data_IF_342913856372
#
_entry.id   IF_342913856372
#
_cell.length_a   1.000
_cell.length_b   1.000
_cell.length_c   1.000
_cell.angle_alpha   90.00
_cell.angle_beta   90.00
_cell.angle_gamma   90.00
#
_symmetry.space_group_name_H-M   'P 1'
#
loop_
_entity.id
_entity.type
_entity.pdbx_description
1 polymer ?
#
# COMPACT_ATOMS: atom_id res chain seq x y z
N UNK A 1 -23.95 -60.91 32.49
CA UNK A 1 -24.58 -60.09 33.66
C UNK A 1 -24.08 -58.48 34.09
N UNK A 2 -24.66 -57.79 34.07
CA UNK A 2 -24.39 -56.27 33.82
C UNK A 2 -23.80 -55.91 35.13
N UNK A 3 -23.01 -54.60 35.12
CA UNK A 3 -23.32 -53.11 36.16
C UNK A 3 -22.23 -52.23 35.66
N UNK A 4 -22.04 -51.48 35.41
CA UNK A 4 -22.28 -49.76 35.52
C UNK A 4 -21.03 -49.47 37.03
N UNK A 5 -20.36 -48.22 36.83
CA UNK A 5 -20.68 -47.12 36.44
C UNK A 5 -19.25 -46.47 37.63
N UNK A 6 -18.86 -45.64 36.91
CA UNK A 6 -19.04 -43.95 37.05
C UNK A 6 -17.70 -43.18 36.51
N UNK A 7 -17.54 -42.08 35.27
CA UNK A 7 -16.95 -40.97 35.61
C UNK A 7 -15.85 -40.40 36.24
N UNK A 8 -15.05 -39.58 35.66
CA UNK A 8 -14.32 -38.95 35.58
C UNK A 8 -13.77 -37.75 34.44
N UNK A 9 -14.74 -37.52 33.50
CA UNK A 9 -14.54 -36.63 32.85
C UNK A 9 -13.95 -35.09 32.93
N UNK A 10 -12.70 -34.87 32.25
CA UNK A 10 -11.86 -33.48 33.13
C UNK A 10 -11.84 -33.12 31.35
N UNK A 11 -13.10 -31.90 31.01
CA UNK A 11 -13.66 -31.14 30.21
C UNK A 11 -12.52 -30.41 30.47
N UNK A 12 -11.08 -29.62 29.89
CA UNK A 12 -10.61 -28.66 29.90
C UNK A 12 -11.51 -28.33 28.33
N UNK A 13 -12.53 -27.11 28.47
CA UNK A 13 -12.52 -25.86 27.90
C UNK A 13 -11.16 -25.07 27.10
N UNK A 14 -10.45 -25.58 26.25
CA UNK A 14 -10.12 -24.66 25.65
C UNK A 14 -10.65 -24.31 24.60
N UNK A 15 -11.32 -22.93 24.94
CA UNK A 15 -11.83 -22.30 23.91
C UNK A 15 -10.57 -21.83 22.92
N UNK A 16 -10.43 -22.65 22.27
CA UNK A 16 -9.48 -22.56 20.68
C UNK A 16 -10.39 -21.88 19.96
N UNK A 17 -10.64 -20.00 19.82
CA UNK A 17 -11.35 -19.39 19.24
C UNK A 17 -11.25 -19.87 17.30
N UNK A 18 -11.49 -21.10 17.17
CA UNK A 18 -11.74 -21.71 15.88
C UNK A 18 -12.47 -20.43 15.09
N UNK A 19 -12.03 -20.00 14.80
CA UNK A 19 -12.44 -19.26 13.77
C UNK A 19 -12.43 -19.26 12.49
N UNK A 20 -13.50 -20.57 12.17
CA UNK A 20 -14.34 -21.54 11.52
C UNK A 20 -14.78 -19.87 10.26
N UNK A 21 -14.64 -19.96 8.68
CA UNK A 21 -15.33 -20.19 7.96
C UNK A 21 -15.09 -20.32 6.99
N UNK A 22 -14.89 -21.32 5.89
CA UNK A 22 -14.81 -20.85 4.48
C UNK A 22 -14.23 -19.72 3.19
N UNK A 23 -14.09 -18.53 3.56
CA UNK A 23 -13.68 -17.71 2.33
C UNK A 23 -12.17 -17.93 1.93
N UNK A 24 -11.43 -18.42 2.43
CA UNK A 24 -9.75 -18.19 3.32
C UNK A 24 -9.43 -18.43 1.60
N UNK A 25 -8.76 -17.19 0.80
CA UNK A 25 -7.72 -17.10 0.19
C UNK A 25 -6.64 -17.55 0.54
N UNK A 26 -5.23 -17.18 0.24
CA UNK A 26 -3.95 -17.61 0.53
C UNK A 26 -3.89 -16.92 1.95
N UNK A 27 -3.15 -17.58 2.51
CA UNK A 27 -3.25 -17.17 4.40
C UNK A 27 -2.31 -15.71 4.42
N UNK A 28 -1.47 -15.75 3.35
CA UNK A 28 -0.41 -14.33 3.28
C UNK A 28 -1.18 -13.41 2.45
N UNK A 29 -2.67 -13.17 2.10
CA UNK A 29 -3.44 -12.42 1.63
C UNK A 29 -3.27 -10.97 2.11
N UNK A 30 -3.25 -9.99 1.34
CA UNK A 30 -3.01 -8.41 2.29
C UNK A 30 -4.17 -7.83 2.15
N UNK A 31 -5.22 -8.18 1.69
CA UNK A 31 -6.47 -7.10 1.58
C UNK A 31 -6.57 -6.37 2.82
N UNK A 32 -6.77 -7.07 4.16
CA UNK A 32 -7.16 -6.50 5.27
C UNK A 32 -5.61 -5.02 5.44
N UNK A 33 -4.89 -5.25 4.80
CA UNK A 33 -3.97 -4.46 5.25
C UNK A 33 -3.53 -3.28 4.51
N UNK A 34 -4.14 -3.56 3.01
CA UNK A 34 -4.11 -2.46 2.19
C UNK A 34 -5.03 -0.88 2.72
N UNK A 35 -4.44 -0.13 2.72
CA UNK A 35 -5.22 1.60 3.22
C UNK A 35 -6.05 1.85 1.88
N UNK A 36 -7.06 0.99 1.71
CA UNK A 36 -8.20 1.29 0.08
C UNK A 36 -8.69 3.01 0.12
N UNK A 37 -8.81 3.51 1.12
CA UNK A 37 -9.07 5.24 0.62
C UNK A 37 -8.30 5.89 0.70
N UNK A 38 -7.10 5.71 0.84
CA UNK A 38 -6.03 6.60 -0.54
C UNK A 38 -5.57 5.67 -1.48
N UNK A 39 -5.80 4.54 -1.85
CA UNK A 39 -5.56 4.16 -3.03
C UNK A 39 -6.01 5.00 -4.76
N UNK A 40 -5.25 5.27 -4.99
CA UNK A 40 -5.43 6.26 -6.53
C UNK A 40 -4.84 5.74 -7.59
N UNK A 41 -5.24 6.45 -8.79
CA UNK A 41 -5.29 5.43 -9.56
C UNK A 41 -5.12 6.93 -10.87
N UNK A 42 -4.33 6.87 -11.80
CA UNK A 42 -3.92 8.39 -12.90
C UNK A 42 -4.22 7.71 -14.05
N UNK A 43 -5.09 8.33 -15.00
CA UNK A 43 -5.66 8.41 -16.34
C UNK A 43 -6.41 7.31 -15.85
N UNK A 44 -7.35 7.16 -15.23
CA UNK A 44 -8.43 5.95 -14.79
C UNK A 44 -9.66 6.40 -15.11
N UNK A 45 -10.45 6.18 -15.00
CA UNK A 45 -12.11 6.26 -14.91
C UNK A 45 -12.62 4.93 -13.98
N UNK A 46 -13.67 5.50 -13.39
CA UNK A 46 -13.93 4.18 -12.21
C UNK A 46 -13.42 4.80 -11.12
N UNK A 47 -13.67 4.25 -10.10
CA UNK A 47 -13.10 4.08 -8.28
C UNK A 47 -12.27 2.99 -8.31
N UNK A 48 -11.07 4.03 -8.24
CA UNK A 48 -9.93 3.13 -8.02
C UNK A 48 -9.37 1.80 -6.71
N UNK A 49 -10.40 2.27 -5.89
CA UNK A 49 -10.39 1.32 -4.54
C UNK A 49 -11.04 0.13 -4.85
N UNK A 50 -11.98 0.31 -5.87
CA UNK A 50 -13.09 -1.08 -6.04
C UNK A 50 -12.25 -2.37 -6.55
N UNK A 51 -11.57 -2.23 -7.47
CA UNK A 51 -10.57 -2.95 -7.70
C UNK A 51 -9.68 -3.93 -6.80
N UNK A 52 -9.66 -3.31 -5.91
CA UNK A 52 -9.04 -3.86 -4.74
C UNK A 52 -10.47 -4.71 -3.84
N UNK A 53 -10.45 -5.60 -4.31
CA UNK A 53 -11.71 -6.92 -3.67
C UNK A 53 -11.05 -7.98 -2.58
N UNK A 54 -11.76 -8.44 -1.86
CA UNK A 54 -11.39 -9.81 -1.31
C UNK A 54 -11.53 -10.58 -2.15
N UNK A 55 -10.61 -12.20 -1.37
CA UNK A 55 -10.41 -12.88 -2.87
C UNK A 55 -11.47 -13.65 -2.75
N UNK A 56 -12.43 -13.81 -2.62
CA UNK A 56 -13.94 -14.88 -3.08
C UNK A 56 -14.57 -14.03 -3.78
N UNK A 57 -14.60 -12.99 -4.48
CA UNK A 57 -14.86 -11.92 -5.50
C UNK A 57 -14.32 -11.18 -6.66
N UNK A 58 -12.59 -11.82 -6.21
CA UNK A 58 -11.58 -11.92 -7.56
C UNK A 58 -12.25 -11.75 -8.52
N UNK A 59 -12.79 -13.11 -8.97
CA UNK A 59 -13.85 -13.12 -10.42
C UNK A 59 -14.52 -12.08 -11.00
N UNK A 60 -15.31 -11.47 -10.24
CA UNK A 60 -16.49 -10.54 -10.27
C UNK A 60 -15.80 -9.32 -11.12
N UNK A 61 -16.01 -9.39 -12.59
CA UNK A 61 -15.72 -8.01 -13.34
C UNK A 61 -16.88 -7.01 -13.53
N UNK A 62 -17.70 -6.78 -12.30
CA UNK A 62 -18.53 -5.75 -12.69
C UNK A 62 -18.38 -4.34 -12.20
N UNK A 63 -17.19 -4.18 -11.05
CA UNK A 63 -16.52 -3.06 -10.65
C UNK A 63 -14.59 -3.71 -11.31
N UNK A 64 -14.36 -2.75 -12.28
CA UNK A 64 -13.38 -2.21 -13.07
C UNK A 64 -13.02 -0.53 -12.84
N UNK A 65 -11.81 -0.67 -13.17
CA UNK A 65 -10.75 0.80 -13.74
C UNK A 65 -10.70 0.34 -15.26
N UNK A 66 -10.68 1.56 -15.77
CA UNK A 66 -10.57 1.36 -17.34
C UNK A 66 -9.64 2.56 -17.55
N UNK A 67 -8.59 2.80 -18.46
CA UNK A 67 -7.41 4.11 -18.71
C UNK A 67 -8.60 5.13 -19.83
N UNK A 68 -8.62 6.12 -19.36
CA UNK A 68 -9.18 7.10 -19.88
C UNK A 68 -9.12 8.09 -21.21
N UNK A 69 -7.81 8.53 -21.53
CA UNK A 69 -6.90 9.21 -22.66
C UNK A 69 -6.45 8.51 -23.40
N UNK A 70 -5.60 7.34 -23.06
CA UNK A 70 -4.60 6.94 -23.68
C UNK A 70 -4.93 5.09 -22.71
N UNK A 71 -3.94 3.87 -23.77
CA UNK A 71 -3.84 2.66 -22.88
C UNK A 71 -3.10 2.59 -21.41
N UNK A 72 -2.58 3.27 -21.03
CA UNK A 72 -1.59 3.95 -19.82
C UNK A 72 -2.03 4.14 -18.90
N UNK A 73 -1.63 3.57 -17.68
CA UNK A 73 -3.03 3.41 -16.44
C UNK A 73 -1.51 3.62 -14.74
N UNK A 74 -1.56 4.18 -14.01
CA UNK A 74 -0.95 3.89 -12.32
C UNK A 74 -2.08 4.13 -11.82
N UNK A 75 -1.72 2.88 -11.29
CA UNK A 75 -2.27 2.53 -9.79
C UNK A 75 -1.27 2.47 -8.34
N UNK A 76 -1.92 3.49 -7.53
CA UNK A 76 -0.83 3.57 -6.62
C UNK A 76 -1.55 3.43 -5.29
N UNK A 77 -1.54 1.67 -4.58
CA UNK A 77 -2.04 1.44 -3.75
C UNK A 77 -0.79 1.17 -2.21
N UNK A 78 -1.16 2.42 -1.21
CA UNK A 78 -0.63 2.04 0.10
C UNK A 78 -0.83 1.14 1.14
N UNK A 79 -0.34 0.83 1.84
CA UNK A 79 -0.36 -0.53 2.98
C UNK A 79 -0.36 0.44 4.22
N UNK A 80 -1.26 -0.27 5.39
CA UNK A 80 -1.51 0.36 6.75
C UNK A 80 0.21 0.54 7.82
N UNK A 81 0.69 -0.16 7.15
CA UNK A 81 2.04 -0.94 7.64
C UNK A 81 3.44 -1.64 6.93
N UNK A 82 4.10 -1.85 7.17
CA UNK A 82 5.53 -2.85 6.28
C UNK A 82 4.89 -3.56 5.75
N UNK A 83 5.17 -3.93 4.72
CA UNK A 83 5.09 -5.40 4.23
C UNK A 83 6.31 -5.76 3.33
N UNK A 84 6.15 -7.19 3.49
CA UNK A 84 7.40 -8.05 2.98
C UNK A 84 6.34 -8.63 1.66
N UNK A 85 6.58 -8.41 0.38
CA UNK A 85 5.62 -8.41 -0.37
C UNK A 85 6.71 -10.19 -0.96
N UNK A 86 4.99 -10.96 -1.42
CA UNK A 86 5.83 -12.28 -2.33
C UNK A 86 5.03 -12.14 -3.48
N UNK A 87 3.83 -12.10 -4.04
CA UNK A 87 3.34 -11.51 -4.66
C UNK A 87 1.93 -10.66 -5.55
N UNK A 88 2.34 -10.55 -6.40
CA UNK A 88 0.85 -9.80 -7.21
C UNK A 88 0.10 -10.31 -8.00
N UNK A 89 -1.38 -10.20 -7.62
CA UNK A 89 -2.13 -11.03 -7.97
C UNK A 89 -3.13 -9.97 -8.82
N UNK A 90 -3.15 -10.36 -10.25
CA UNK A 90 -4.14 -9.42 -11.48
C UNK A 90 -5.26 -10.08 -11.82
N UNK A 91 -6.71 -9.35 -12.32
CA UNK A 91 -7.26 -10.04 -12.90
C UNK A 91 -7.44 -8.49 -14.52
N UNK A 92 -7.19 -8.78 -15.42
CA UNK A 92 -7.09 -7.61 -16.29
C UNK A 92 -8.03 -7.83 -17.30
N UNK A 93 -7.98 -7.59 -18.45
CA UNK A 93 -8.86 -7.46 -19.40
C UNK A 93 -10.73 -7.09 -19.94
N UNK A 94 -11.22 -7.07 -20.80
CA UNK A 94 -11.33 -8.48 -21.26
C UNK A 94 -10.33 -8.15 -22.84
N UNK A 95 -9.99 -9.04 -23.08
CA UNK A 95 -9.18 -9.44 -24.44
C UNK A 95 -7.96 -8.36 -24.74
N UNK A 96 -8.32 -7.08 -25.72
CA UNK A 96 -7.17 -6.43 -26.14
C UNK A 96 -7.22 -5.82 -25.01
N UNK A 97 -7.65 -5.23 -24.50
CA UNK A 97 -7.77 -4.56 -23.42
C UNK A 97 -6.46 -4.37 -21.91
N UNK A 98 -6.15 -6.20 -22.28
CA UNK A 98 -5.15 -5.99 -21.09
C UNK A 98 -4.04 -5.76 -21.56
N UNK A 99 -3.28 -5.09 -20.12
CA UNK A 99 -2.16 -4.61 -20.39
C UNK A 99 -0.89 -5.58 -20.95
N UNK A 100 0.14 -4.91 -22.07
CA UNK A 100 0.51 -5.80 -21.64
C UNK A 100 2.14 -6.23 -21.18
N UNK A 101 1.94 -5.37 -20.01
CA UNK A 101 3.09 -5.47 -19.17
C UNK A 101 2.80 -4.86 -17.79
N UNK A 102 3.06 -5.25 -16.41
CA UNK A 102 3.53 -4.73 -15.21
C UNK A 102 4.50 -3.51 -14.66
N UNK A 103 4.83 -2.52 -14.25
CA UNK A 103 6.21 -2.01 -13.89
C UNK A 103 5.63 -2.29 -12.22
N UNK A 104 6.56 -2.93 -11.27
CA UNK A 104 6.36 -2.32 -10.08
C UNK A 104 7.18 -1.56 -9.71
N UNK A 105 6.53 -0.32 -8.42
CA UNK A 105 7.55 0.32 -8.17
C UNK A 105 7.62 0.09 -6.34
N UNK A 106 8.53 -0.16 -5.49
CA UNK A 106 8.41 -0.06 -4.41
C UNK A 106 8.57 1.11 -3.61
N UNK A 107 7.40 1.98 -2.92
CA UNK A 107 7.81 2.95 -1.57
C UNK A 107 7.69 4.37 -2.56
N UNK A 108 7.08 3.92 -4.06
CA UNK A 108 7.65 5.66 -4.92
C UNK A 108 5.70 6.43 -5.03
N UNK A 109 5.32 6.87 -4.63
CA UNK A 109 4.09 7.61 -4.12
C UNK A 109 3.91 9.00 -5.11
N UNK A 110 5.27 9.26 -5.68
CA UNK A 110 5.49 10.30 -7.14
C UNK A 110 5.48 10.27 -8.33
N UNK A 111 5.63 8.85 -8.59
CA UNK A 111 5.57 8.34 -9.94
C UNK A 111 4.94 8.76 -10.92
N UNK A 112 5.08 9.36 -11.71
CA UNK A 112 4.40 9.68 -13.09
C UNK A 112 4.59 9.54 -14.45
N UNK A 113 4.33 9.92 -15.46
CA UNK A 113 3.96 9.13 -16.49
C UNK A 113 5.16 9.15 -17.76
N UNK A 114 5.49 10.51 -17.42
CA UNK A 114 7.04 11.13 -17.65
C UNK A 114 8.41 10.85 -16.78
N UNK A 115 8.12 10.13 -15.85
CA UNK A 115 8.93 9.80 -15.06
C UNK A 115 9.81 8.39 -15.87
N UNK A 116 11.43 8.58 -15.55
CA UNK A 116 12.32 7.45 -16.45
C UNK A 116 12.96 6.98 -15.02
N UNK A 117 12.15 6.22 -13.91
CA UNK A 117 12.34 5.53 -13.27
C UNK A 117 12.34 4.35 -13.34
N UNK A 118 13.66 3.52 -13.37
CA UNK A 118 13.90 2.23 -13.44
C UNK A 118 12.72 1.35 -12.26
N UNK A 119 11.79 0.49 -12.84
CA UNK A 119 11.03 -0.26 -12.15
C UNK A 119 11.68 -1.21 -11.43
N UNK A 120 11.48 -1.53 -9.96
CA UNK A 120 11.77 -2.67 -9.27
C UNK A 120 11.52 -3.99 -9.41
N UNK A 121 10.80 -4.24 -10.13
CA UNK A 121 10.47 -5.39 -11.06
C UNK A 121 9.74 -5.17 -12.16
N UNK A 122 9.32 -5.97 -13.05
CA UNK A 122 8.21 -6.06 -14.50
C UNK A 122 8.41 -7.57 -14.88
N UNK A 123 7.00 -7.48 -15.16
CA UNK A 123 6.56 -8.56 -15.63
C UNK A 123 5.58 -8.79 -17.12
N UNK A 124 5.65 -9.30 -18.07
CA UNK A 124 4.81 -9.47 -19.07
C UNK A 124 3.33 -10.21 -18.92
N UNK A 125 2.15 -9.25 -19.16
CA UNK A 125 1.17 -9.59 -18.42
C UNK A 125 0.26 -10.91 -20.06
N UNK A 126 0.09 -12.24 -19.39
CA UNK A 126 -0.35 -12.59 -20.06
C UNK A 126 -2.01 -12.61 -21.09
N UNK A 127 -2.73 -12.57 -21.80
CA UNK A 127 -4.13 -12.49 -22.11
C UNK A 127 -4.76 -13.88 -21.44
N UNK A 128 -5.50 -14.05 -20.26
CA UNK A 128 -6.37 -15.03 -19.34
C UNK A 128 -7.31 -14.22 -18.40
N UNK A 129 -8.42 -15.41 -18.92
CA UNK A 129 -10.03 -14.63 -18.39
C UNK A 129 -9.72 -15.51 -16.44
N UNK A 130 -8.18 -15.89 -15.87
CA UNK A 130 -7.94 -16.45 -14.75
C UNK A 130 -6.89 -15.29 -13.85
N UNK A 131 -7.17 -15.22 -12.64
CA UNK A 131 -6.10 -14.03 -11.93
C UNK A 131 -4.77 -15.15 -12.49
N UNK A 132 -4.03 -14.01 -12.32
CA UNK A 132 -2.33 -13.85 -13.22
C UNK A 132 -1.70 -13.79 -11.51
N UNK A 133 -1.01 -14.66 -11.34
CA UNK A 133 -0.14 -14.64 -9.97
C UNK A 133 1.70 -14.55 -10.57
N UNK A 134 1.78 -12.98 -9.87
CA UNK A 134 3.34 -12.59 -10.34
C UNK A 134 4.19 -13.11 -9.27
N UNK A 135 5.27 -13.78 -9.22
CA UNK A 135 6.01 -13.89 -7.74
C UNK A 135 7.31 -13.03 -7.89
N UNK A 136 6.93 -11.79 -6.97
CA UNK A 136 8.55 -10.97 -7.20
C UNK A 136 9.35 -11.35 -6.04
N UNK A 137 10.77 -10.16 -6.48
CA UNK A 137 11.72 -11.03 -5.51
C UNK A 137 11.99 -9.84 -4.10
N UNK A 138 11.45 -10.94 -3.76
CA UNK A 138 11.23 -10.65 -2.22
C UNK A 138 12.53 -10.43 -1.58
N UNK A 139 14.00 -9.97 -1.69
CA UNK A 139 14.70 -9.24 -1.37
C UNK A 139 14.89 -7.90 -1.65
N UNK A 140 13.38 -7.45 -2.31
CA UNK A 140 13.76 -6.02 -2.79
C UNK A 140 12.02 -5.56 -2.64
N UNK A 141 11.67 -5.56 -2.07
CA UNK A 141 10.42 -5.67 -1.57
C UNK A 141 9.78 -6.52 -0.63
N UNK A 142 11.25 -6.06 0.75
CA UNK A 142 11.00 -6.36 1.73
C UNK A 142 10.58 -5.54 2.96
N UNK A 143 10.70 -4.40 2.96
CA UNK A 143 9.95 -3.48 3.64
C UNK A 143 9.26 -2.13 2.66
N UNK A 144 7.74 -2.41 2.05
CA UNK A 144 7.35 -1.99 1.38
C UNK A 144 6.15 -1.03 2.10
N UNK A 145 6.11 0.18 1.68
CA UNK A 145 5.09 0.98 2.97
C UNK A 145 3.69 1.08 1.43
N UNK A 146 3.85 1.40 0.40
CA UNK A 146 3.20 1.51 -0.89
C UNK A 146 3.92 0.75 -2.15
N UNK A 147 2.50 0.15 -2.90
CA UNK A 147 3.21 -0.35 -4.44
C UNK A 147 2.81 0.73 -5.34
N UNK A 148 3.47 0.96 -6.34
CA UNK A 148 2.85 1.53 -7.48
C UNK A 148 3.29 0.68 -8.92
N UNK A 149 1.95 0.71 -9.14
CA UNK A 149 1.74 -0.36 -10.58
C UNK A 149 1.83 0.82 -11.71
N UNK A 150 2.87 0.67 -12.75
CA UNK A 150 2.55 0.80 -13.96
C UNK A 150 2.25 -0.21 -14.89
N UNK A 151 1.16 0.71 -15.73
CA UNK A 151 0.85 -0.22 -17.25
C UNK A 151 1.03 0.44 -18.21
N UNK A 152 2.42 0.45 -19.09
CA UNK A 152 2.57 1.17 -20.27
C UNK A 152 1.94 1.34 -21.35
N UNK A 153 1.20 -0.08 -21.64
CA UNK A 153 0.37 -0.28 -22.97
C UNK A 153 -0.71 -1.67 -22.93
N UNK A 154 -1.76 -1.40 -23.87
CA UNK A 154 -2.41 -2.79 -23.64
C UNK A 154 -1.53 -3.89 -24.44
N UNK A 155 -2.65 -5.10 -25.09
CA UNK A 155 -2.02 -5.52 -25.96
C UNK A 155 -2.49 -5.44 -27.07
N UNK A 156 -3.22 -4.39 -27.52
CA UNK A 156 -4.21 -3.99 -28.99
C UNK A 156 -5.58 -3.29 -29.12
N UNK A 157 -6.43 -2.87 -27.60
CA UNK A 157 -7.24 -1.93 -27.80
C UNK A 157 -6.49 -0.02 -27.06
N UNK A 158 -7.55 0.83 -27.06
CA UNK A 158 -6.48 1.85 -27.10
C UNK A 158 -6.87 2.63 -25.78
N UNK A 159 -7.30 1.34 -24.96
CA UNK A 159 -7.71 1.47 -23.52
C UNK A 159 -7.30 0.39 -22.35
N UNK A 160 -6.83 0.31 -21.33
CA UNK A 160 -6.02 -0.66 -20.43
C UNK A 160 -7.15 -1.11 -19.57
N UNK A 161 -7.84 -2.34 -19.36
CA UNK A 161 -8.85 -2.56 -18.17
C UNK A 161 -8.38 -3.62 -16.75
N UNK A 162 -8.25 -3.12 -16.21
CA UNK A 162 -7.60 -3.55 -14.44
C UNK A 162 -9.15 -3.92 -14.25
N UNK A 163 -9.81 -5.13 -13.26
CA UNK A 163 -11.57 -5.47 -13.00
C UNK A 163 -10.53 -6.77 -11.13
N UNK A 164 -9.22 -6.63 -11.17
CA UNK A 164 -8.61 -7.23 -9.88
C UNK A 164 -7.41 -6.84 -9.17
N UNK A 165 -6.84 -6.56 -8.20
CA UNK A 165 -5.33 -6.34 -8.07
C UNK A 165 -5.29 -6.55 -6.81
N UNK A 166 -4.75 -7.42 -6.04
CA UNK A 166 -4.67 -8.37 -4.83
C UNK A 166 -2.98 -8.38 -5.06
N UNK A 167 -2.59 -8.30 -3.42
CA UNK A 167 -1.00 -8.75 -3.06
C UNK A 167 -1.34 -9.92 -2.03
N UNK A 168 -0.26 -10.99 -2.08
CA UNK A 168 0.40 -11.42 -1.47
C UNK A 168 1.95 -11.36 -0.50
N UNK A 169 1.59 -11.69 0.65
CA UNK A 169 2.71 -11.08 1.93
C UNK A 169 2.56 -11.48 3.55
N UNK A 170 3.79 -10.66 3.66
CA UNK A 170 3.77 -10.99 5.08
C UNK A 170 3.89 -9.23 5.77
N UNK A 171 2.45 -8.65 6.55
CA UNK A 171 2.47 -7.78 6.96
C UNK A 171 3.02 -7.40 8.40
N UNK A 172 3.91 -5.98 8.75
CA UNK A 172 4.38 -6.18 10.01
C UNK A 172 4.01 -4.75 10.38
N UNK A 173 3.57 -4.13 11.74
CA UNK A 173 3.20 -3.04 12.38
C UNK A 173 4.46 -1.83 11.89
N UNK A 174 4.06 -0.69 11.49
CA UNK A 174 5.40 0.29 11.38
C UNK A 174 4.84 1.09 12.53
N UNK A 175 6.28 0.78 13.85
CA UNK A 175 6.13 1.69 14.47
C UNK A 175 6.58 2.82 14.30
N UNK A 176 5.81 3.99 14.04
CA UNK A 176 6.61 5.12 14.16
C UNK A 176 6.81 5.81 15.16
N UNK A 177 8.31 5.89 15.16
CA UNK A 177 8.96 6.90 16.36
C UNK A 177 9.15 8.20 15.79
N UNK A 178 7.84 9.23 16.02
CA UNK A 178 7.87 10.83 15.34
C UNK A 178 9.76 11.12 16.34
N UNK A 179 10.15 11.59 15.01
CA UNK A 179 11.27 12.00 15.33
C UNK A 179 11.18 13.72 15.96
N UNK A 180 10.42 13.76 17.23
CA UNK A 180 10.24 15.04 18.00
C UNK A 180 11.66 16.08 17.60
N UNK A 181 11.96 16.88 16.49
CA UNK A 181 12.85 17.49 16.46
C UNK A 181 12.34 18.70 17.11
N UNK A 182 12.82 18.61 18.60
CA UNK A 182 12.85 20.16 19.60
C UNK A 182 14.11 20.82 18.45
N UNK A 183 13.32 21.90 18.10
CA UNK A 183 14.98 22.71 17.75
C UNK A 183 15.02 23.75 19.33
N UNK A 184 15.42 23.35 19.90
CA UNK A 184 15.91 24.30 21.01
C UNK A 184 16.42 25.51 20.41
N UNK A 185 15.14 26.31 20.41
CA UNK A 185 15.22 28.23 20.19
C UNK A 185 15.55 28.58 21.39
N UNK A 186 16.86 28.06 22.08
CA UNK A 186 17.44 28.85 23.10
C UNK A 186 17.88 30.08 22.45
N UNK A 187 17.25 31.75 22.83
CA UNK A 187 17.77 32.52 22.22
C UNK A 187 18.85 33.15 23.52
N UNK A 188 20.15 32.69 22.66
CA UNK A 188 21.49 32.90 23.08
C UNK A 188 21.59 34.81 23.07
N UNK A 189 21.17 35.14 24.13
CA UNK A 189 21.41 36.51 24.55
C UNK A 189 22.75 37.08 23.67
N UNK A 190 24.11 36.49 23.71
CA UNK A 190 25.26 37.08 22.55
C UNK A 190 24.74 37.76 20.93
N UNK A 191 23.80 36.98 20.59
CA UNK A 191 24.14 37.28 19.49
C UNK A 191 22.91 38.79 18.94
N UNK A 192 22.17 39.27 19.77
CA UNK A 192 21.95 41.01 20.20
C UNK A 192 23.20 41.98 19.80
N UNK A 193 23.41 42.71 18.95
CA UNK A 193 24.64 43.84 18.61
C UNK A 193 23.98 44.82 19.46
N UNK A 194 24.77 45.07 20.46
CA UNK A 194 24.21 46.60 21.34
C UNK A 194 24.02 47.82 20.45
N UNK A 195 22.59 48.12 20.58
CA UNK A 195 22.88 49.52 19.60
C UNK A 195 23.54 50.21 20.22
N UNK A 196 24.25 51.41 19.58
CA UNK A 196 25.25 52.30 19.29
C UNK A 196 24.30 53.12 19.67
N UNK A 197 24.23 54.48 20.88
CA UNK A 197 24.01 55.70 20.92
C UNK A 197 22.94 55.98 22.24
N UNK A 198 23.19 54.80 23.38
CA UNK A 198 22.32 55.50 24.53
C UNK A 198 23.67 56.18 25.72
N UNK A 199 24.56 57.03 25.12
CA UNK A 199 25.64 57.77 26.17
C UNK A 199 24.93 59.14 26.16
N UNK A 200 23.57 58.99 27.30
CA UNK A 200 22.96 59.77 27.25
C UNK A 200 23.24 60.79 29.30
N UNK A 201 24.23 61.31 28.73
CA UNK A 201 24.89 61.67 30.13
C UNK A 201 23.22 62.61 30.96
N UNK A 202 22.94 62.20 32.09
CA UNK A 202 22.19 62.51 33.04
C UNK A 202 23.10 63.10 34.43
N UNK A 203 22.95 64.40 33.96
CA UNK A 203 23.84 64.86 35.67
C UNK A 203 22.53 65.48 36.09
N UNK A 204 22.30 64.83 37.16
CA UNK A 204 22.14 65.34 39.06
C UNK A 204 22.47 66.32 39.44
N UNK A 205 21.75 67.41 39.55
CA UNK A 205 22.15 68.81 40.27
C UNK A 205 21.91 68.48 41.65
N UNK A 206 23.30 68.75 42.90
CA UNK A 206 23.18 68.66 44.16
C UNK A 206 22.44 69.64 44.85
N UNK A 207 21.79 68.98 45.43
CA UNK A 207 21.25 70.16 47.12
C UNK A 207 20.73 69.22 48.21
#
# INVERSE_FOLDING_TARGET
MSHNHNHGDCNHESHNHDHDDSSVGPRDNLYQYIDRPNVVALNASGDAPNVIKPWHRRLEETEFIQSDVDDQLILRVPFTGSVKLRALLLKTGPADHTPSKVALFANEDSLDFEDDKTPTQEFDVPQSAEVGEYAVKAARFSNVSSVTLFFPSSQGADTTRLSYVGFLGQWSERKSNPVITVYEAQANLADHEKIQGTDGTFNTPQT
#
